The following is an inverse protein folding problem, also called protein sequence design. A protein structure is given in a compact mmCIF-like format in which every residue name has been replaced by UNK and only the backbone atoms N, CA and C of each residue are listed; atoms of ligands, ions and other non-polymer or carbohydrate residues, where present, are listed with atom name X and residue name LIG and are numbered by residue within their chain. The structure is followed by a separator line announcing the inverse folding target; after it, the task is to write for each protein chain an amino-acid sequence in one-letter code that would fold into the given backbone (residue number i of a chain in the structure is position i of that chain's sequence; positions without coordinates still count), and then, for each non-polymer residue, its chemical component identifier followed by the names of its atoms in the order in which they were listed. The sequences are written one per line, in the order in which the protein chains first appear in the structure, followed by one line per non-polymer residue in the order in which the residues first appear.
data_IF_203211693992
#
_entry.id   IF_203211693992
#
_cell.length_a   1.000
_cell.length_b   1.000
_cell.length_c   1.000
_cell.angle_alpha   90.00
_cell.angle_beta   90.00
_cell.angle_gamma   90.00
#
_symmetry.space_group_name_H-M   'P 1'
#
loop_
_entity.id
_entity.type
_entity.pdbx_description
1 polymer ?
#
# COMPACT_ATOMS: atom_id res chain seq x y z
N UNK A 1 -2.70 1.75 28.60
CA UNK A 1 -1.98 0.63 27.72
C UNK A 1 -1.33 0.66 26.50
N UNK A 2 -0.17 0.82 26.23
CA UNK A 2 0.19 1.42 24.37
C UNK A 2 -0.88 -0.25 24.19
N UNK A 3 -0.86 0.17 22.49
CA UNK A 3 -2.01 -0.27 21.56
C UNK A 3 -1.50 -0.68 19.95
N UNK A 4 -1.81 -0.89 19.19
CA UNK A 4 -1.64 -0.95 17.55
C UNK A 4 -2.88 0.17 17.11
N UNK A 5 -1.97 1.00 16.64
CA UNK A 5 -2.98 1.81 16.02
C UNK A 5 -2.42 0.97 14.17
N UNK A 6 -3.72 0.97 13.29
CA UNK A 6 -3.83 0.50 12.00
C UNK A 6 -4.29 1.01 11.41
N UNK A 7 -3.56 2.03 10.38
CA UNK A 7 -4.03 2.56 9.11
C UNK A 7 -4.50 1.95 8.20
N UNK A 8 -5.61 2.09 7.43
CA UNK A 8 -6.09 1.27 6.24
C UNK A 8 -6.08 2.35 5.19
N UNK A 9 -5.26 2.61 4.48
CA UNK A 9 -5.76 4.03 3.27
C UNK A 9 -6.13 2.97 2.29
N UNK A 10 -7.31 3.10 1.38
CA UNK A 10 -7.38 2.51 0.02
C UNK A 10 -7.20 3.28 -1.25
N UNK A 11 -7.03 3.12 -2.43
CA UNK A 11 -7.25 3.26 -3.58
C UNK A 11 -8.66 4.00 -3.93
N UNK A 12 -8.38 4.98 -4.66
CA UNK A 12 -10.07 5.78 -4.95
C UNK A 12 -11.09 5.29 -5.69
N UNK A 13 -12.14 5.37 -5.44
CA UNK A 13 -13.59 4.87 -5.69
C UNK A 13 -13.92 3.12 -5.04
N UNK A 14 -12.49 3.46 -4.07
CA UNK A 14 -13.13 1.90 -3.58
C UNK A 14 -14.03 2.26 -2.04
N UNK A 15 -14.96 1.69 -1.63
CA UNK A 15 -15.42 1.15 -0.62
C UNK A 15 -15.77 0.56 0.47
N UNK A 16 -15.26 0.44 1.66
CA UNK A 16 -16.10 -1.20 2.39
C UNK A 16 -17.03 -1.80 2.14
N UNK A 17 -18.30 -0.62 1.87
CA UNK A 17 -19.37 -1.62 1.31
C UNK A 17 -19.18 -2.63 0.10
N UNK A 18 -18.10 -2.04 -1.19
CA UNK A 18 -17.90 -2.58 -2.17
C UNK A 18 -18.16 -4.06 -2.58
N UNK A 19 -18.65 -4.26 -3.11
CA UNK A 19 -19.28 -5.93 -3.43
C UNK A 19 -17.97 -6.82 -3.67
N UNK A 20 -17.02 -6.35 -4.20
CA UNK A 20 -15.64 -7.09 -4.44
C UNK A 20 -14.30 -6.18 -3.61
N UNK A 21 -14.37 -6.46 -2.18
CA UNK A 21 -13.09 -5.77 -1.49
C UNK A 21 -11.86 -5.83 -1.88
N UNK A 22 -10.92 -5.00 -2.03
CA UNK A 22 -9.67 -5.09 -1.93
C UNK A 22 -9.16 -5.62 -0.94
N UNK A 23 -7.98 -5.71 -1.15
CA UNK A 23 -6.78 -6.32 0.13
C UNK A 23 -6.72 -5.64 1.00
N UNK A 24 -6.70 -4.41 1.21
CA UNK A 24 -6.58 -3.09 2.14
C UNK A 24 -8.11 -3.17 3.10
N UNK A 25 -9.61 -3.35 2.28
CA UNK A 25 -10.65 -3.93 2.92
C UNK A 25 -10.53 -5.33 3.87
N UNK A 26 -10.14 -6.47 2.86
CA UNK A 26 -9.97 -7.72 3.80
C UNK A 26 -9.44 -7.51 4.93
N UNK A 27 -7.98 -7.18 4.84
CA UNK A 27 -7.18 -6.57 6.22
C UNK A 27 -8.21 -5.84 7.10
N UNK A 28 -8.41 -5.05 6.60
CA UNK A 28 -9.12 -3.98 7.74
C UNK A 28 -10.65 -4.76 8.22
N UNK A 29 -11.20 -5.57 7.87
CA UNK A 29 -12.19 -6.28 8.42
C UNK A 29 -11.47 -7.23 9.44
N UNK A 30 -10.70 -7.79 9.01
CA UNK A 30 -9.81 -9.17 9.62
C UNK A 30 -9.41 -8.59 10.92
N UNK A 31 -8.64 -7.70 11.03
CA UNK A 31 -7.43 -7.32 11.98
C UNK A 31 -8.58 -7.78 13.38
N UNK A 32 -7.79 -8.31 14.41
CA UNK A 32 -8.95 -8.88 15.80
C UNK A 32 -8.88 -7.25 16.74
N UNK A 33 -9.68 -7.61 17.69
CA UNK A 33 -9.80 -6.47 18.43
C UNK A 33 -8.38 -6.20 19.64
N UNK A 34 -7.96 -7.73 19.89
CA UNK A 34 -6.67 -7.71 20.83
C UNK A 34 -5.63 -8.71 19.98
N UNK A 35 -3.80 -8.33 20.59
CA UNK A 35 -3.39 -8.93 20.09
C UNK A 35 -3.10 -10.22 20.95
N UNK A 36 -2.45 -11.45 20.60
CA UNK A 36 -2.32 -12.53 21.56
C UNK A 36 -1.42 -11.81 23.14
N UNK A 37 -0.41 -11.11 23.13
CA UNK A 37 -0.20 -10.16 24.02
C UNK A 37 -1.17 -9.55 24.68
N UNK A 38 -2.35 -9.76 24.85
CA UNK A 38 -3.49 -8.62 25.38
C UNK A 38 -3.57 -7.31 24.62
N UNK A 39 -2.28 -6.67 23.49
CA UNK A 39 -2.79 -5.37 23.14
C UNK A 39 -3.51 -5.32 22.69
N UNK A 40 -4.49 -4.24 22.67
CA UNK A 40 -5.42 -3.40 21.90
C UNK A 40 -5.19 -3.16 20.51
N UNK A 41 -5.61 -3.93 19.70
CA UNK A 41 -5.71 -3.06 18.22
C UNK A 41 -6.68 -2.35 17.96
N UNK A 42 -6.46 -1.36 17.15
CA UNK A 42 -7.75 -0.20 16.70
C UNK A 42 -7.34 0.15 14.77
N UNK A 43 -8.65 -0.45 14.39
CA UNK A 43 -8.17 -0.39 12.92
C UNK A 43 -9.04 1.15 12.43
N UNK A 44 -8.30 1.61 11.41
CA UNK A 44 -8.69 3.08 11.09
C UNK A 44 -8.82 2.36 9.77
N UNK A 45 -9.99 3.23 8.65
CA UNK A 45 -10.58 3.11 7.53
C UNK A 45 -10.30 4.59 6.79
N UNK A 46 -9.34 4.59 6.03
CA UNK A 46 -9.53 5.85 4.87
C UNK A 46 -10.12 5.28 3.53
N UNK A 47 -11.36 5.74 2.89
CA UNK A 47 -11.73 5.35 1.95
C UNK A 47 -10.83 6.63 1.11
N UNK A 48 -10.77 6.22 -0.11
CA UNK A 48 -9.61 6.41 -1.21
C UNK A 48 -10.32 7.90 -1.91
N UNK A 49 -9.64 9.05 -1.95
CA UNK A 49 -10.41 9.76 -2.73
C UNK A 49 -11.15 9.86 -3.89
N UNK A 50 -12.10 10.58 -4.19
CA UNK A 50 -13.47 10.10 -5.01
C UNK A 50 -14.80 9.23 -5.12
N UNK A 51 -14.34 9.23 -3.83
CA UNK A 51 -15.71 8.21 -3.14
C UNK A 51 -16.96 8.85 -2.95
N UNK A 52 -17.10 10.38 -2.61
CA UNK A 52 -18.23 10.97 -2.31
C UNK A 52 -18.86 11.27 -3.88
N UNK A 53 -20.45 10.84 -3.98
CA UNK A 53 -21.07 11.02 -5.13
C UNK A 53 -21.16 11.94 -6.07
N UNK A 54 -20.24 13.52 -5.12
CA UNK A 54 -20.30 14.93 -5.97
C UNK A 54 -19.08 15.15 -6.74
N UNK A 55 -17.76 14.56 -6.15
CA UNK A 55 -16.62 14.27 -6.26
C UNK A 55 -16.23 13.65 -7.65
N UNK A 56 -17.41 12.55 -8.62
CA UNK A 56 -17.75 12.16 -9.46
C UNK A 56 -17.67 13.21 -11.31
N UNK A 57 -18.11 14.15 -11.08
CA UNK A 57 -18.03 14.75 -11.77
C UNK A 57 -16.57 15.85 -12.21
N UNK A 58 -16.23 16.10 -11.31
CA UNK A 58 -14.80 16.92 -11.86
C UNK A 58 -13.78 16.08 -11.45
N UNK A 59 -13.01 15.66 -12.67
CA UNK A 59 -11.42 15.38 -12.79
C UNK A 59 -10.32 16.49 -12.02
N UNK A 60 -11.03 17.61 -11.75
CA UNK A 60 -9.79 18.45 -11.68
C UNK A 60 -9.50 18.33 -9.66
N UNK A 61 -10.29 17.98 -8.87
CA UNK A 61 -10.06 17.96 -7.51
C UNK A 61 -8.58 17.03 -7.22
N UNK A 62 -7.69 16.10 -7.54
CA UNK A 62 -6.69 15.77 -7.63
C UNK A 62 -5.97 15.66 -6.20
N UNK A 63 -4.62 16.94 -6.88
CA UNK A 63 -4.04 17.38 -5.26
C UNK A 63 -5.14 18.15 -4.43
N UNK A 64 -6.21 18.70 -4.68
CA UNK A 64 -6.84 18.94 -3.27
C UNK A 64 -7.67 17.66 -2.52
N UNK A 65 -7.82 16.59 -3.36
CA UNK A 65 -8.22 15.60 -2.25
C UNK A 65 -7.29 14.98 -1.22
N UNK A 66 -6.10 14.76 -2.13
CA UNK A 66 -4.75 14.27 -1.14
C UNK A 66 -4.69 15.39 -0.42
N UNK A 67 -4.16 16.12 -0.33
CA UNK A 67 -4.16 17.29 0.95
C UNK A 67 -4.95 17.27 1.64
N UNK A 68 -6.14 17.15 1.70
CA UNK A 68 -7.87 16.58 2.59
C UNK A 68 -7.32 15.52 3.11
N UNK A 69 -7.05 14.02 2.40
CA UNK A 69 -7.07 12.68 2.80
C UNK A 69 -5.61 12.98 3.93
N UNK A 70 -4.85 13.45 3.37
CA UNK A 70 -3.63 13.31 4.18
C UNK A 70 -4.00 14.23 5.70
N UNK A 71 -4.53 15.23 5.60
CA UNK A 71 -4.62 15.94 6.90
C UNK A 71 -5.34 15.57 8.21
N UNK A 72 -6.80 14.61 7.29
CA UNK A 72 -7.64 13.86 7.82
C UNK A 72 -7.20 12.55 8.19
N UNK A 73 -6.04 11.78 7.66
CA UNK A 73 -5.66 10.79 8.58
C UNK A 73 -4.93 10.71 9.35
N UNK A 74 -3.55 12.21 9.39
CA UNK A 74 -2.66 12.54 10.53
C UNK A 74 -3.76 13.12 11.45
N UNK A 75 -4.92 13.24 11.59
CA UNK A 75 -5.63 14.35 12.34
C UNK A 75 -6.41 12.98 13.15
N UNK A 76 -6.41 11.78 12.51
CA UNK A 76 -7.19 10.61 12.94
C UNK A 76 -5.83 9.89 13.90
N UNK A 77 -4.42 10.09 13.49
CA UNK A 77 -3.38 9.59 14.06
C UNK A 77 -3.32 10.30 15.42
N UNK A 78 -2.78 11.67 15.50
CA UNK A 78 -3.21 12.66 16.71
C UNK A 78 -4.29 12.14 17.42
N UNK A 79 -5.45 11.95 17.20
CA UNK A 79 -6.48 11.85 17.98
C UNK A 79 -6.40 10.38 18.83
N UNK A 80 -6.00 9.85 18.38
CA UNK A 80 -5.72 8.09 18.77
C UNK A 80 -4.68 7.73 19.41
N UNK A 81 -3.18 8.24 19.05
CA UNK A 81 -2.05 7.93 19.22
C UNK A 81 -1.91 8.40 20.95
N UNK A 82 -1.31 7.34 21.62
CA UNK A 82 -0.65 7.23 22.86
C UNK A 82 0.96 7.22 22.81
N UNK A 83 1.74 7.79 23.62
CA UNK A 83 3.40 7.15 23.93
C UNK A 83 3.51 5.92 23.80
N UNK A 84 4.01 5.32 23.15
CA UNK A 84 4.40 3.49 23.31
C UNK A 84 3.63 2.74 22.32
N UNK A 85 2.24 3.53 21.74
CA UNK A 85 1.87 2.79 20.82
C UNK A 85 2.50 2.32 19.51
N UNK A 86 2.20 1.40 18.62
CA UNK A 86 2.77 0.79 17.58
C UNK A 86 1.97 1.14 16.14
N UNK A 87 2.73 1.56 15.75
CA UNK A 87 1.68 2.33 13.89
C UNK A 87 1.67 1.46 13.41
N UNK A 88 0.58 0.83 12.61
CA UNK A 88 1.13 -0.38 11.43
C UNK A 88 -0.01 0.63 9.96
N UNK A 89 0.49 0.67 8.79
CA UNK A 89 -0.16 1.19 7.91
C UNK A 89 0.04 0.09 6.43
N UNK A 90 -1.29 0.46 5.90
CA UNK A 90 -1.82 -0.40 4.85
C UNK A 90 -1.73 0.22 3.86
N UNK A 91 -1.96 -0.01 2.71
CA UNK A 91 -2.63 0.77 1.24
C UNK A 91 -2.59 0.06 -0.09
N UNK A 92 -3.52 0.43 -1.11
CA UNK A 92 -3.56 0.29 -2.04
C UNK A 92 -3.25 1.43 -2.92
N UNK A 93 -2.55 1.57 -4.42
CA UNK A 93 -2.77 2.28 -5.62
C UNK A 93 -2.11 3.69 -5.24
N UNK A 94 -3.58 4.34 -5.02
CA UNK A 94 -3.25 5.62 -4.52
C UNK A 94 -3.69 5.64 -2.80
N UNK A 95 -4.11 4.97 -2.01
CA UNK A 95 -3.88 4.34 -1.08
C UNK A 95 -2.65 4.03 -0.20
N UNK A 96 -1.82 3.76 -1.20
CA UNK A 96 -0.43 3.32 -0.94
C UNK A 96 0.28 4.57 -1.01
N UNK A 97 0.34 5.52 -1.82
CA UNK A 97 0.66 6.57 -1.73
C UNK A 97 0.02 7.46 -0.53
N UNK A 98 -1.23 7.71 -0.38
CA UNK A 98 -1.06 8.36 1.13
C UNK A 98 -0.83 7.98 2.35
N UNK A 99 -0.98 6.06 2.81
CA UNK A 99 0.20 5.39 3.66
C UNK A 99 1.68 6.07 3.96
N UNK A 100 2.30 5.71 2.52
CA UNK A 100 3.85 6.23 2.96
C UNK A 100 3.47 7.94 2.39
N UNK A 101 3.03 8.75 2.31
CA UNK A 101 2.73 10.02 2.74
C UNK A 101 2.83 10.53 4.12
N UNK A 102 1.64 9.50 4.91
CA UNK A 102 1.35 10.08 5.94
C UNK A 102 2.92 9.63 6.89
N UNK A 103 3.71 8.83 6.47
CA UNK A 103 5.16 7.96 7.44
C UNK A 103 5.80 9.13 6.99
N UNK A 104 6.00 9.63 5.99
CA UNK A 104 6.37 10.58 5.54
C UNK A 104 6.08 11.99 6.01
N UNK A 105 5.47 12.38 6.36
CA UNK A 105 4.26 13.56 7.33
C UNK A 105 5.21 13.30 8.87
N UNK A 106 4.74 11.97 9.42
CA UNK A 106 5.06 11.78 10.78
C UNK A 106 6.71 11.98 11.34
N UNK A 107 7.45 11.51 10.12
CA UNK A 107 9.04 11.33 9.72
C UNK A 107 9.31 12.89 10.19
N UNK A 108 8.80 13.80 9.42
CA UNK A 108 8.98 15.31 9.49
C UNK A 108 8.85 16.44 10.67
N UNK A 109 7.75 15.91 11.08
CA UNK A 109 6.66 17.00 12.03
C UNK A 109 6.23 16.03 13.19
N UNK A 110 6.83 14.86 13.35
CA UNK A 110 6.56 13.68 14.65
C UNK A 110 4.87 13.75 14.02
N UNK A 111 4.31 12.90 15.94
CA UNK A 111 2.89 13.42 15.63
C UNK A 111 2.54 14.25 16.57
N UNK A 112 1.82 15.34 16.38
CA UNK A 112 1.10 16.32 17.12
C UNK A 112 0.83 15.81 18.63
N UNK A 113 1.11 16.45 19.81
CA UNK A 113 0.43 16.58 20.62
C UNK A 113 -1.32 16.95 20.49
N UNK A 114 -2.20 16.37 21.17
CA UNK A 114 -3.45 16.89 21.21
C UNK A 114 -3.71 17.77 21.79
N UNK A 115 -2.94 18.51 22.20
CA UNK A 115 -3.23 19.74 23.07
C UNK A 115 -2.51 21.05 21.33
N UNK A 116 -2.14 20.16 20.74
CA UNK A 116 -1.26 21.27 19.50
C UNK A 116 -1.69 20.90 18.15
N UNK A 117 -3.16 19.96 18.13
CA UNK A 117 -3.64 20.06 16.72
C UNK A 117 -4.03 21.23 16.23
N UNK A 118 -3.71 22.74 16.36
CA UNK A 118 -4.11 24.07 16.00
C UNK A 118 -3.24 24.16 14.89
N UNK A 119 -2.26 23.18 15.41
CA UNK A 119 -0.73 23.39 14.46
C UNK A 119 -0.77 22.69 13.45
N UNK A 120 -1.66 21.85 13.04
CA UNK A 120 -1.86 20.83 11.93
C UNK A 120 -1.06 21.34 10.49
N UNK A 121 -1.77 22.37 10.63
CA UNK A 121 -1.54 23.66 8.87
C UNK A 121 -0.10 23.86 8.64
N UNK A 122 0.06 24.31 10.40
CA UNK A 122 1.92 24.66 10.10
C UNK A 122 2.48 23.10 10.03
N UNK A 123 2.19 21.75 10.79
CA UNK A 123 2.84 20.61 10.34
C UNK A 123 3.21 20.54 8.75
N UNK A 124 1.62 20.23 8.41
CA UNK A 124 1.21 20.14 6.81
C UNK A 124 2.40 20.89 5.70
N UNK A 125 2.61 22.01 6.08
CA UNK A 125 3.17 23.28 5.53
C UNK A 125 4.71 22.61 5.69
N UNK A 126 5.72 22.35 6.54
CA UNK A 126 6.52 21.70 7.16
C UNK A 126 6.94 20.63 6.39
N UNK A 127 5.83 19.30 6.18
CA UNK A 127 6.57 18.49 5.19
C UNK A 127 5.75 18.71 3.55
N UNK A 128 5.40 19.85 3.47
CA UNK A 128 5.25 20.21 2.04
C UNK A 128 6.14 21.18 1.14
N UNK A 129 7.16 21.32 2.58
CA UNK A 129 7.86 22.40 2.06
C UNK A 129 9.30 21.71 1.22
N UNK A 130 9.73 22.48 0.47
CA UNK A 130 10.80 21.27 -0.54
C UNK A 130 12.05 22.14 -0.35
N UNK A 131 12.02 23.28 0.60
CA UNK A 131 13.40 24.18 0.90
C UNK A 131 14.31 23.10 1.82
N UNK A 132 15.71 23.18 1.66
CA UNK A 132 16.40 22.58 2.01
C UNK A 132 16.30 22.35 3.66
N UNK A 133 16.35 23.81 4.27
CA UNK A 133 16.21 23.38 5.83
C UNK A 133 15.56 23.17 6.62
N UNK A 134 13.64 22.52 5.30
CA UNK A 134 12.48 21.97 6.23
C UNK A 134 12.95 20.67 5.90
N UNK A 135 14.30 19.67 5.51
CA UNK A 135 13.93 18.25 5.48
C UNK A 135 14.25 18.36 7.07
N UNK A 136 13.37 16.27 7.59
CA UNK A 136 13.22 15.74 8.57
C UNK A 136 14.30 16.12 9.82
N UNK A 137 15.97 16.25 9.17
CA UNK A 137 16.79 16.18 9.97
C UNK A 137 17.59 17.66 10.16
N UNK A 138 16.63 19.22 9.68
CA UNK A 138 17.35 20.17 9.42
C UNK A 138 16.94 20.47 11.22
N UNK A 139 17.05 21.70 11.69
CA UNK A 139 16.91 22.59 12.71
C UNK A 139 15.27 22.92 12.86
N UNK A 140 14.67 23.19 11.70
CA UNK A 140 13.43 23.42 11.75
C UNK A 140 12.15 22.16 12.40
N UNK A 141 13.07 21.32 11.40
CA UNK A 141 11.60 20.28 11.94
C UNK A 141 12.10 19.41 13.27
N UNK A 142 13.18 19.36 13.45
CA UNK A 142 13.75 19.02 14.85
C UNK A 142 13.42 19.75 15.91
N UNK A 143 13.57 20.98 15.83
CA UNK A 143 12.45 21.92 16.79
C UNK A 143 10.78 22.12 16.81
N UNK A 144 10.47 21.91 15.76
CA UNK A 144 9.33 21.46 15.49
C UNK A 144 8.76 20.19 15.96
N UNK A 145 9.42 19.23 16.27
CA UNK A 145 8.96 17.74 16.92
C UNK A 145 9.39 17.70 18.15
N UNK A 146 10.22 18.26 18.99
CA UNK A 146 10.48 18.60 20.45
C UNK A 146 9.45 19.47 21.15
N UNK A 147 9.27 20.48 19.95
CA UNK A 147 8.24 21.35 20.61
C UNK A 147 7.20 21.66 20.90
N UNK A 148 6.31 20.62 20.15
CA UNK A 148 5.16 20.16 19.39
C UNK A 148 4.68 18.68 19.21
N UNK A 149 5.30 17.83 19.53
CA UNK A 149 4.82 16.45 19.20
C UNK A 149 5.64 15.20 19.67
N UNK A 150 5.17 14.22 19.58
CA UNK A 150 5.89 13.09 19.88
C UNK A 150 6.37 12.48 19.16
N UNK A 151 7.96 12.28 18.88
CA UNK A 151 8.80 11.18 18.23
C UNK A 151 8.34 9.51 18.52
N UNK A 152 8.10 9.01 17.58
CA UNK A 152 7.65 7.34 17.57
C UNK A 152 8.75 6.73 15.85
N UNK A 153 8.86 5.47 15.98
CA UNK A 153 8.87 4.77 14.71
C UNK A 153 7.32 3.93 14.23
N UNK A 154 7.60 3.85 12.89
CA UNK A 154 6.58 3.26 12.63
C UNK A 154 7.24 1.66 12.40
N UNK A 155 6.09 0.55 12.54
CA UNK A 155 6.45 -0.91 13.05
C UNK A 155 6.32 -1.10 11.86
N UNK A 156 5.39 -1.10 10.92
CA UNK A 156 4.97 -2.00 9.77
C UNK A 156 3.92 -1.04 8.56
N UNK A 157 4.30 -1.13 7.45
CA UNK A 157 3.95 -0.40 6.01
C UNK A 157 3.69 -1.61 5.47
N UNK A 158 2.69 -2.03 5.02
CA UNK A 158 2.39 -2.83 3.50
C UNK A 158 1.57 -2.16 2.96
N UNK A 159 2.20 -2.26 1.48
CA UNK A 159 1.27 -1.43 0.19
C UNK A 159 1.30 -2.64 -0.86
N UNK A 160 0.31 -2.80 -1.53
CA UNK A 160 0.01 -3.11 -2.82
C UNK A 160 -0.07 -1.60 -3.92
N UNK A 161 0.76 -2.08 -4.96
CA UNK A 161 1.02 -1.74 -5.82
C UNK A 161 0.85 0.04 -6.00
N UNK A 162 1.97 0.50 -5.23
CA UNK A 162 2.01 2.15 -5.24
C UNK A 162 2.24 2.73 -6.92
N UNK A 163 1.25 3.27 -7.03
CA UNK A 163 1.40 4.40 -8.08
C UNK A 163 1.87 5.65 -7.92
N UNK A 164 2.20 6.13 -8.93
CA UNK A 164 2.96 7.55 -8.61
C UNK A 164 1.80 8.81 -8.79
N UNK A 165 1.47 9.40 -8.15
CA UNK A 165 0.27 10.36 -8.99
C UNK A 165 0.47 11.29 -9.97
N UNK A 166 1.32 10.76 -11.19
CA UNK A 166 0.98 11.32 -11.97
C UNK A 166 -0.17 10.63 -12.62
N UNK A 167 -1.13 12.00 -12.74
CA UNK A 167 -2.06 12.04 -13.70
C UNK A 167 -2.35 11.34 -14.48
N UNK A 168 -3.77 10.92 -15.22
CA UNK A 168 -3.80 10.25 -16.98
C UNK A 168 -3.13 11.23 -17.86
N UNK A 169 -2.24 11.41 -18.80
CA UNK A 169 -2.02 12.17 -19.76
C UNK A 169 -3.55 12.33 -20.43
N UNK A 170 -3.90 13.34 -20.40
CA UNK A 170 -4.87 13.89 -20.86
C UNK A 170 -3.86 14.81 -22.08
N UNK A 171 -3.63 14.01 -23.10
CA UNK A 171 -2.68 14.78 -24.37
C UNK A 171 -3.89 15.95 -24.79
N UNK A 172 -3.20 17.31 -24.70
CA UNK A 172 -3.85 18.32 -25.11
C UNK A 172 -3.74 19.47 -24.01
N UNK A 173 -3.30 19.28 -22.51
CA UNK A 173 -3.52 20.15 -21.19
C UNK A 173 -2.21 20.33 -20.80
N UNK A 174 -0.93 21.04 -21.59
CA UNK A 174 0.61 21.03 -20.92
C UNK A 174 0.29 21.59 -19.62
N UNK A 175 -0.94 22.68 -18.73
CA UNK A 175 -1.18 23.16 -17.29
C UNK A 175 -1.11 21.95 -16.40
N UNK A 176 -1.69 20.59 -16.78
CA UNK A 176 -1.81 19.72 -15.88
C UNK A 176 -0.30 19.14 -15.03
N UNK A 177 0.71 19.16 -16.36
CA UNK A 177 1.65 18.77 -15.80
C UNK A 177 2.58 19.74 -15.09
N UNK A 178 2.38 20.62 -14.70
CA UNK A 178 3.04 21.61 -13.78
C UNK A 178 2.20 21.59 -12.76
N UNK A 179 0.94 21.47 -12.59
CA UNK A 179 0.34 21.38 -10.66
C UNK A 179 0.75 19.69 -10.33
N UNK A 180 1.46 18.80 -11.27
CA UNK A 180 1.49 17.57 -11.01
C UNK A 180 3.01 17.58 -10.14
N UNK A 181 3.97 18.66 -10.75
CA UNK A 181 5.27 18.70 -9.85
C UNK A 181 5.13 18.75 -8.44
N UNK A 182 3.87 19.55 -7.84
CA UNK A 182 3.85 19.48 -6.30
C UNK A 182 3.10 18.08 -5.95
N UNK A 183 3.05 17.06 -6.76
CA UNK A 183 1.73 16.26 -5.79
C UNK A 183 2.82 14.97 -6.06
N UNK A 184 3.83 15.23 -6.64
CA UNK A 184 5.05 14.29 -6.86
C UNK A 184 6.01 13.47 -5.12
N UNK A 185 6.02 12.08 -4.73
CA UNK A 185 6.24 12.09 -3.93
C UNK A 185 7.36 12.84 -3.21
N UNK A 186 7.52 13.48 -2.17
CA UNK A 186 8.31 14.12 -1.63
C UNK A 186 9.75 13.37 -1.65
N UNK A 187 9.85 12.13 -1.10
CA UNK A 187 10.91 11.42 -0.80
C UNK A 187 10.05 9.74 -1.32
N UNK A 188 11.03 9.55 -2.56
CA UNK A 188 10.84 7.97 -2.53
C UNK A 188 11.40 6.58 -2.08
N UNK A 189 12.44 7.39 -1.75
CA UNK A 189 13.13 6.65 -0.21
C UNK A 189 12.78 6.08 0.67
N UNK A 190 12.53 5.26 1.47
CA UNK A 190 11.87 4.18 2.70
C UNK A 190 12.32 5.88 3.68
N UNK A 191 11.65 5.81 4.89
CA UNK A 191 11.82 6.90 5.93
C UNK A 191 12.65 5.67 7.02
N UNK A 192 14.02 6.21 7.61
CA UNK A 192 14.56 5.24 8.78
C UNK A 192 14.03 4.96 9.72
N UNK A 193 12.61 5.65 9.97
CA UNK A 193 11.46 5.74 11.04
C UNK A 193 11.05 4.29 11.30
N UNK A 194 11.06 3.91 10.09
CA UNK A 194 9.97 2.26 9.39
C UNK A 194 10.95 1.08 9.71
N UNK A 195 10.10 0.17 10.75
CA UNK A 195 10.94 -0.90 11.28
C UNK A 195 10.68 -1.72 10.16
N UNK A 196 9.92 -1.86 9.63
CA UNK A 196 9.48 -3.00 8.35
C UNK A 196 8.69 -2.76 7.09
N UNK A 197 9.18 -2.71 6.03
CA UNK A 197 8.43 -2.14 4.55
C UNK A 197 8.59 -3.35 3.76
N UNK A 198 7.47 -3.82 3.29
CA UNK A 198 6.78 -4.64 2.59
C UNK A 198 6.06 -4.14 1.33
N UNK A 199 6.14 -4.40 -0.19
CA UNK A 199 5.30 -3.85 -1.04
C UNK A 199 5.17 -4.75 -1.94
N UNK A 200 4.01 -5.33 -2.69
CA UNK A 200 3.48 -6.07 -3.11
C UNK A 200 3.12 -5.35 -4.67
N UNK A 201 3.56 -5.54 -6.04
CA UNK A 201 3.94 -4.90 -6.94
C UNK A 201 3.49 -5.97 -8.73
N UNK A 202 2.60 -5.52 -9.12
CA UNK A 202 2.09 -6.42 -10.19
C UNK A 202 3.17 -6.38 -11.63
N UNK A 203 3.25 -7.25 -12.36
CA UNK A 203 4.16 -7.44 -12.84
C UNK A 203 3.41 -7.24 -14.45
N UNK A 204 2.57 -7.50 -14.41
CA UNK A 204 1.63 -7.57 -16.08
C UNK A 204 0.56 -6.41 -16.66
N UNK A 205 0.83 -5.62 -15.49
CA UNK A 205 0.12 -4.17 -15.53
C UNK A 205 0.59 -3.42 -16.60
N UNK A 206 0.48 -2.67 -17.34
CA UNK A 206 0.65 -2.70 -18.56
C UNK A 206 0.20 -1.04 -19.36
N UNK A 207 -0.28 -0.42 -18.34
CA UNK A 207 -0.63 1.16 -18.65
C UNK A 207 0.32 2.20 -17.76
N UNK A 208 0.90 2.76 -18.66
CA UNK A 208 1.77 4.09 -18.51
C UNK A 208 1.32 4.95 -17.07
N UNK A 209 0.21 5.11 -16.89
CA UNK A 209 0.11 5.71 -16.01
C UNK A 209 0.09 5.03 -14.55
N UNK A 210 0.21 3.93 -14.74
CA UNK A 210 0.17 3.09 -13.62
C UNK A 210 1.42 2.76 -13.40
N UNK A 211 2.57 3.27 -13.57
CA UNK A 211 3.65 3.21 -13.42
C UNK A 211 4.26 2.72 -12.12
N UNK A 212 4.87 2.15 -11.11
CA UNK A 212 5.11 1.65 -10.04
C UNK A 212 5.89 2.56 -9.19
N UNK A 213 5.85 2.85 -8.45
CA UNK A 213 6.59 3.63 -7.34
C UNK A 213 7.43 3.01 -6.43
N UNK A 214 8.70 2.28 -6.60
CA UNK A 214 9.41 1.37 -6.07
C UNK A 214 9.75 2.11 -4.49
N UNK A 215 10.44 2.32 -3.53
CA UNK A 215 11.36 2.06 -2.62
C UNK A 215 12.77 2.29 -3.32
N UNK A 216 13.49 3.29 -3.41
CA UNK A 216 14.69 3.31 -3.87
C UNK A 216 16.02 2.82 -2.66
N UNK A 217 17.00 2.87 -3.16
CA UNK A 217 18.03 2.41 -1.79
C UNK A 217 18.70 3.88 -1.26
N UNK A 218 18.67 3.20 0.12
CA UNK A 218 19.43 4.31 1.15
C UNK A 218 20.76 4.31 1.97
N UNK A 219 21.37 4.74 1.88
CA UNK A 219 22.66 4.69 2.02
C UNK A 219 23.13 4.64 3.39
N UNK A 220 22.43 5.44 4.32
CA UNK A 220 21.81 5.85 5.54
C UNK A 220 20.97 4.81 6.21
N UNK A 221 20.31 4.00 5.33
CA UNK A 221 19.24 2.80 6.25
C UNK A 221 19.25 2.65 7.26
N UNK A 222 18.52 2.29 8.59
CA UNK A 222 18.81 1.18 9.15
C UNK A 222 19.24 -0.13 9.33
N UNK A 223 20.32 -0.59 10.01
CA UNK A 223 20.56 -1.99 9.64
C UNK A 223 19.98 -2.60 10.16
N UNK A 224 19.24 -2.52 11.10
CA UNK A 224 17.37 -3.60 11.30
C UNK A 224 16.29 -3.01 10.38
N UNK A 225 16.32 -2.40 9.64
CA UNK A 225 15.00 -1.92 8.66
C UNK A 225 14.76 -3.33 7.73
N UNK A 226 13.49 -3.49 7.89
CA UNK A 226 13.54 -5.10 6.38
C UNK A 226 12.55 -4.16 5.83
N UNK A 227 13.43 -4.38 4.69
CA UNK A 227 12.55 -4.28 3.18
C UNK A 227 12.38 -5.33 2.22
N UNK A 228 11.14 -5.50 1.81
CA UNK A 228 10.66 -6.52 1.01
C UNK A 228 9.78 -6.47 -0.72
N UNK A 229 10.33 -5.76 -1.99
CA UNK A 229 9.43 -5.60 -2.63
C UNK A 229 9.53 -6.63 -4.01
N UNK A 230 8.25 -6.91 -3.50
CA UNK A 230 7.86 -8.48 -3.91
C UNK A 230 6.73 -8.72 -5.29
N UNK A 231 7.67 -8.90 -6.56
CA UNK A 231 6.53 -8.44 -8.29
C UNK A 231 5.74 -10.32 -7.91
N UNK A 232 4.81 -9.92 -8.01
CA UNK A 232 3.15 -11.16 -8.58
C UNK A 232 2.54 -11.01 -9.43
N UNK A 233 2.64 -11.76 -10.12
CA UNK A 233 1.80 -12.45 -11.12
C UNK A 233 0.00 -11.39 -11.21
N UNK A 234 -0.39 -10.79 -12.23
CA UNK A 234 -1.23 -10.26 -12.67
C UNK A 234 -0.80 -8.61 -13.07
N UNK A 235 -2.28 -8.15 -13.15
CA UNK A 235 -2.05 -6.32 -13.11
C UNK A 235 -2.42 -5.98 -12.26
N UNK A 236 -2.74 -4.75 -12.48
CA UNK A 236 -3.17 -3.52 -10.73
C UNK A 236 -3.60 -4.17 -9.83
N UNK A 237 -4.98 -4.53 -10.14
CA UNK A 237 -6.08 -5.07 -9.16
C UNK A 237 -5.82 -6.67 -8.86
N UNK A 238 -5.35 -7.41 -9.63
CA UNK A 238 -4.87 -8.86 -9.20
C UNK A 238 -3.84 -8.70 -8.44
N UNK A 239 -3.03 -7.83 -7.70
CA UNK A 239 -2.29 -7.85 -6.76
C UNK A 239 -2.82 -6.93 -5.70
N UNK A 240 -3.43 -6.15 -5.77
CA UNK A 240 -4.23 -5.12 -4.67
C UNK A 240 -5.21 -5.55 -4.42
N UNK A 241 -6.43 -6.57 -5.41
CA UNK A 241 -7.59 -7.18 -5.43
C UNK A 241 -8.95 -6.00 -5.74
N UNK A 242 -10.08 -6.22 -5.68
CA UNK A 242 -11.15 -5.64 -6.08
C UNK A 242 -11.62 -6.25 -7.50
N UNK A 243 -11.06 -7.26 -7.93
CA UNK A 243 -11.94 -8.26 -8.72
C UNK A 243 -12.85 -8.86 -8.45
N UNK A 244 -13.67 -9.31 -9.05
CA UNK A 244 -14.86 -10.89 -8.86
C UNK A 244 -13.50 -11.88 -8.79
N UNK A 245 -13.15 -12.35 -9.79
CA UNK A 245 -11.73 -12.95 -9.53
C UNK A 245 -10.46 -12.82 -9.41
N UNK A 246 -10.07 -13.42 -8.03
CA UNK A 246 -9.49 -12.85 -7.03
C UNK A 246 -8.57 -13.39 -6.87
N UNK A 247 -8.32 -14.84 -6.89
CA UNK A 247 -6.98 -15.84 -7.07
C UNK A 247 -5.92 -15.45 -7.08
N UNK A 248 -5.18 -14.78 -7.78
CA UNK A 248 -4.15 -13.91 -7.62
C UNK A 248 -3.63 -13.02 -6.74
N UNK A 249 -4.73 -12.52 -6.47
CA UNK A 249 -4.76 -11.07 -5.47
C UNK A 249 -4.72 -11.64 -3.71
N UNK A 250 -5.19 -12.74 -3.86
CA UNK A 250 -5.10 -13.61 -2.13
C UNK A 250 -3.66 -14.04 -2.06
N UNK A 251 -3.03 -14.26 -3.52
CA UNK A 251 -1.58 -14.50 -2.80
C UNK A 251 -0.72 -13.37 -2.44
N UNK A 252 -1.26 -11.99 -3.01
CA UNK A 252 -0.17 -11.29 -2.60
C UNK A 252 -0.79 -10.92 -0.81
N UNK A 253 -1.88 -10.82 -0.69
CA UNK A 253 -2.75 -10.55 0.27
C UNK A 253 -2.15 -11.56 1.67
N UNK A 254 -2.37 -12.93 1.28
CA UNK A 254 -1.76 -13.92 2.21
C UNK A 254 -0.27 -13.44 2.63
N UNK A 255 0.82 -13.37 1.63
CA UNK A 255 2.03 -12.72 1.29
C UNK A 255 2.24 -11.70 2.54
N UNK A 256 1.23 -11.16 2.64
CA UNK A 256 1.19 -9.18 3.37
C UNK A 256 0.94 -9.53 4.36
N UNK A 257 -0.25 -10.58 4.74
CA UNK A 257 -0.87 -10.70 5.80
C UNK A 257 0.06 -11.72 6.63
N UNK A 258 1.01 -12.51 6.56
CA UNK A 258 2.09 -13.38 7.33
C UNK A 258 3.21 -12.03 7.65
N UNK A 259 3.59 -11.06 6.55
CA UNK A 259 4.27 -10.45 7.11
C UNK A 259 4.23 -9.46 8.26
N UNK A 260 2.87 -8.73 8.39
CA UNK A 260 2.10 -8.12 9.16
C UNK A 260 1.52 -9.23 10.36
N UNK A 261 1.88 -10.07 10.35
CA UNK A 261 1.93 -11.06 11.61
C UNK A 261 2.88 -11.54 11.97
N UNK A 262 4.16 -11.72 11.40
CA UNK A 262 5.52 -11.36 12.08
C UNK A 262 6.27 -10.05 12.39
N UNK A 263 5.13 -8.59 12.25
CA UNK A 263 5.64 -7.89 12.77
C UNK A 263 4.66 -7.59 14.30
N UNK A 264 3.82 -8.86 14.37
CA UNK A 264 3.14 -8.88 15.49
C UNK A 264 1.72 -8.34 15.64
N UNK A 265 1.05 -8.20 14.53
CA UNK A 265 -0.24 -7.93 14.22
C UNK A 265 -1.18 -9.26 14.09
N UNK A 266 -1.96 -9.21 14.43
CA UNK A 266 -2.86 -10.36 14.55
C UNK A 266 -4.61 -9.93 14.17
N UNK A 267 -4.95 -11.25 13.35
CA UNK A 267 -6.36 -11.23 12.90
C UNK A 267 -7.68 -12.35 13.36
N UNK A 268 -8.33 -11.93 13.35
CA UNK A 268 -9.44 -12.54 13.72
C UNK A 268 -9.02 -14.13 12.64
N UNK A 269 -9.54 -15.11 13.90
CA UNK A 269 -9.20 -16.38 13.62
C UNK A 269 -10.13 -17.10 12.36
N UNK A 270 -11.61 -16.59 12.00
CA UNK A 270 -11.79 -17.12 11.13
C UNK A 270 -11.54 -16.46 9.60
N UNK A 271 -10.80 -15.12 9.91
CA UNK A 271 -10.24 -14.47 8.78
C UNK A 271 -9.43 -15.29 8.13
N UNK A 272 -9.67 -14.71 6.23
CA UNK A 272 -8.47 -15.75 5.12
C UNK A 272 -8.64 -16.93 5.95
N UNK A 273 -9.94 -17.63 5.99
CA UNK A 273 -10.49 -18.52 5.28
C UNK A 273 -10.06 -19.55 4.24
N UNK A 274 -9.42 -20.27 4.17
CA UNK A 274 -8.87 -21.16 2.51
C UNK A 274 -9.90 -21.92 2.17
N UNK A 275 -10.57 -21.83 1.19
CA UNK A 275 -11.52 -22.44 0.51
C UNK A 275 -11.29 -23.25 -1.03
N UNK A 276 -11.71 -24.13 -1.06
CA UNK A 276 -11.28 -24.86 -2.48
C UNK A 276 -11.71 -24.08 -4.00
N UNK A 277 -12.62 -23.17 -3.82
CA UNK A 277 -13.13 -22.87 -4.78
C UNK A 277 -13.83 -21.42 -4.56
N UNK A 278 -14.63 -20.47 -5.51
CA UNK A 278 -14.48 -19.89 -5.36
C UNK A 278 -16.25 -19.44 -5.24
N UNK A 279 -16.72 -20.67 -5.48
CA UNK A 279 -18.14 -20.66 -6.14
C UNK A 279 -18.55 -21.61 -4.53
N UNK A 280 -17.57 -22.10 -3.41
CA UNK A 280 -17.34 -22.61 -2.33
C UNK A 280 -18.63 -21.60 -1.66
N UNK A 281 -19.93 -22.23 -0.86
CA UNK A 281 -20.42 -21.43 0.36
C UNK A 281 -19.22 -21.38 1.41
N UNK A 282 -19.31 -20.36 2.15
CA UNK A 282 -18.89 -20.13 3.44
C UNK A 282 -19.69 -21.13 4.09
N UNK A 283 -18.84 -21.48 4.85
CA UNK A 283 -19.22 -22.66 6.18
C UNK A 283 -20.84 -22.12 6.74
N UNK A 284 -21.84 -22.86 7.19
CA UNK A 284 -22.17 -22.63 7.79
C UNK A 284 -22.24 -22.07 9.37
N UNK A 285 -22.72 -20.75 9.39
CA UNK A 285 -22.54 -20.06 10.42
C UNK A 285 -21.20 -19.01 10.66
N UNK A 286 -20.97 -19.22 9.37
CA UNK A 286 -19.57 -17.78 8.70
C UNK A 286 -20.20 -16.45 9.44
N UNK A 287 -19.03 -15.77 9.96
CA UNK A 287 -19.45 -14.24 10.37
C UNK A 287 -19.57 -13.76 8.97
N UNK A 288 -19.89 -12.47 9.09
CA UNK A 288 -19.66 -11.61 8.22
C UNK A 288 -18.21 -10.80 7.86
N UNK A 289 -17.24 -11.18 8.57
CA UNK A 289 -15.74 -11.38 8.18
C UNK A 289 -15.33 -12.37 7.35
N UNK A 290 -15.44 -13.65 7.86
CA UNK A 290 -15.36 -14.75 7.00
C UNK A 290 -15.94 -14.59 5.73
N UNK A 291 -16.84 -14.29 5.47
CA UNK A 291 -17.62 -14.06 4.19
C UNK A 291 -17.21 -13.13 3.39
N UNK A 292 -16.59 -12.49 4.34
CA UNK A 292 -15.85 -10.96 3.09
C UNK A 292 -14.48 -10.88 2.92
N UNK A 293 -13.50 -11.76 3.65
CA UNK A 293 -11.98 -12.04 3.78
C UNK A 293 -11.55 -13.74 3.46
N UNK A 294 -12.89 -14.64 2.80
CA UNK A 294 -12.57 -15.53 2.52
C UNK A 294 -11.27 -15.70 1.27
N UNK A 295 -10.65 -16.77 1.13
CA UNK A 295 -8.96 -16.65 -0.37
C UNK A 295 -9.10 -18.01 -1.15
N UNK A 296 -9.15 -17.54 -2.16
CA UNK A 296 -8.91 -18.76 -2.92
C UNK A 296 -7.66 -18.78 -4.00
N UNK A 297 -6.50 -18.54 -2.94
CA UNK A 297 -5.05 -18.42 -4.06
C UNK A 297 -5.06 -19.53 -5.10
N UNK A 298 -4.77 -18.93 -6.07
CA UNK A 298 -4.49 -19.72 -7.32
C UNK A 298 -3.35 -19.12 -7.82
N UNK A 299 -2.24 -19.48 -8.62
CA UNK A 299 -1.11 -18.73 -9.39
C UNK A 299 -1.22 -19.17 -10.97
N UNK A 300 -2.52 -19.77 -11.00
CA UNK A 300 -3.29 -20.49 -12.04
C UNK A 300 -4.40 -19.71 -12.88
N UNK A 301 -4.96 -18.98 -11.22
CA UNK A 301 -5.63 -18.30 -11.42
C UNK A 301 -5.74 -17.09 -12.41
N UNK A 302 -6.95 -16.56 -13.30
CA UNK A 302 -7.28 -16.07 -14.13
C UNK A 302 -6.71 -14.75 -14.59
N UNK A 303 -5.79 -14.87 -15.54
CA UNK A 303 -4.75 -13.28 -15.65
C UNK A 303 -5.99 -12.07 -16.09
N UNK A 304 -6.05 -11.12 -16.15
CA UNK A 304 -7.02 -9.86 -16.67
C UNK A 304 -6.05 -9.28 -17.45
N UNK A 305 -6.89 -8.67 -18.49
CA UNK A 305 -6.02 -7.42 -19.25
C UNK A 305 -6.29 -6.00 -18.63
N UNK A 306 -5.22 -5.37 -18.57
CA UNK A 306 -5.42 -3.97 -18.26
C UNK A 306 -5.74 -2.97 -19.46
N UNK A 307 -5.40 -3.17 -20.18
CA UNK A 307 -5.44 -2.18 -21.86
C UNK A 307 -6.62 -2.18 -22.26
N UNK A 308 -7.75 -1.84 -21.81
CA UNK A 308 -9.29 -1.80 -22.22
C UNK A 308 -9.39 -0.46 -22.62
N UNK A 309 -10.35 -0.53 -23.58
CA UNK A 309 -10.95 0.68 -24.24
C UNK A 309 -9.32 1.59 -24.64
N UNK A 310 -9.09 3.28 -24.46
CA UNK A 310 -8.08 4.01 -24.98
C UNK A 310 -6.78 3.84 -24.74
N UNK A 311 -6.30 2.77 -23.50
CA UNK A 311 -5.35 2.20 -23.33
C UNK A 311 -4.93 1.03 -24.16
N UNK A 312 -5.64 0.33 -25.23
CA UNK A 312 -5.16 -0.65 -26.23
C UNK A 312 -4.33 0.42 -27.29
N UNK A 313 -4.51 1.69 -27.60
CA UNK A 313 -4.26 2.54 -28.71
C UNK A 313 -2.82 3.10 -28.23
N UNK A 314 -2.78 3.43 -26.57
CA UNK A 314 -1.45 3.66 -26.01
C UNK A 314 -0.60 2.68 -25.75
N UNK A 315 0.82 2.77 -26.41
CA UNK A 315 1.99 2.26 -25.98
C UNK A 315 1.89 1.49 -24.95
N UNK A 316 2.30 0.57 -24.50
CA UNK A 316 2.16 -0.70 -23.29
C UNK A 316 3.68 0.04 -22.86
N UNK A 317 3.50 0.26 -21.44
CA UNK A 317 4.78 0.04 -20.67
C UNK A 317 5.11 -1.24 -19.62
N UNK A 318 6.52 -1.77 -20.16
CA UNK A 318 7.00 -2.62 -19.40
C UNK A 318 7.57 -2.61 -18.30
N UNK A 319 7.17 -3.33 -17.33
CA UNK A 319 7.84 -2.44 -16.15
C UNK A 319 8.96 -3.41 -15.98
N UNK A 320 10.24 -2.64 -15.43
CA UNK A 320 10.99 -3.17 -15.30
C UNK A 320 11.39 -3.69 -13.65
N UNK A 321 11.64 -5.31 -13.35
CA UNK A 321 11.73 -6.12 -12.71
C UNK A 321 13.56 -5.96 -12.15
N UNK A 322 13.72 -5.68 -10.40
CA UNK A 322 15.42 -5.55 -9.90
C UNK A 322 15.75 -4.99 -10.56
N UNK A 323 15.10 -3.67 -10.84
CA UNK A 323 16.73 -2.77 -11.45
C UNK A 323 16.52 -1.58 -10.63
N UNK A 324 15.68 -1.39 -9.51
CA UNK A 324 15.73 0.11 -8.63
C UNK A 324 16.31 -0.13 -7.26
N UNK A 325 15.97 -1.62 -6.72
CA UNK A 325 16.67 -1.57 -5.87
C UNK A 325 17.03 -3.23 -5.52
N UNK A 326 17.59 -3.51 -6.69
CA UNK A 326 18.22 -5.12 -6.95
C UNK A 326 18.53 -6.04 -5.07
N UNK A 327 18.99 -5.22 -3.97
CA UNK A 327 18.87 -6.22 -2.95
C UNK A 327 17.87 -6.76 -2.10
N UNK A 328 16.53 -5.23 -2.52
CA UNK A 328 15.22 -6.01 -1.39
C UNK A 328 14.31 -5.89 -2.66
N UNK A 329 14.61 -6.30 -4.12
CA UNK A 329 13.72 -6.43 -5.15
C UNK A 329 13.78 -8.14 -5.21
N UNK A 330 12.26 -8.92 -5.20
CA UNK A 330 11.93 -10.50 -5.87
C UNK A 330 10.60 -10.41 -6.20
N UNK A 331 11.18 -11.49 -6.93
CA UNK A 331 10.05 -12.51 -7.68
C UNK A 331 9.32 -13.52 -6.33
N UNK A 332 7.85 -13.64 -6.32
CA UNK A 332 7.11 -14.57 -5.84
C UNK A 332 7.28 -15.65 -6.24
N UNK A 333 7.03 -16.65 -5.68
CA UNK A 333 7.79 -18.01 -6.16
C UNK A 333 6.43 -18.43 -7.20
N UNK A 334 5.16 -18.37 -6.46
CA UNK A 334 3.58 -18.17 -7.56
C UNK A 334 3.59 -17.64 -8.93
N UNK A 335 5.07 -16.99 -9.34
CA UNK A 335 5.05 -16.21 -10.65
C UNK A 335 5.99 -17.31 -11.19
N UNK A 336 6.78 -17.76 -10.65
CA UNK A 336 7.42 -18.65 -11.08
C UNK A 336 6.92 -20.02 -11.77
N UNK A 337 6.13 -20.38 -10.36
CA UNK A 337 4.43 -21.55 -10.74
C UNK A 337 4.41 -21.68 -12.00
N UNK A 338 4.08 -20.46 -12.01
CA UNK A 338 3.02 -20.31 -13.28
C UNK A 338 3.45 -20.23 -14.32
N UNK A 339 5.10 -19.81 -14.35
CA UNK A 339 5.94 -19.57 -15.44
C UNK A 339 6.17 -20.77 -16.13
N UNK A 340 6.12 -22.34 -15.24
CA UNK A 340 6.76 -23.42 -15.41
C UNK A 340 5.59 -23.92 -15.88
N UNK A 341 4.14 -24.01 -15.91
CA UNK A 341 2.81 -24.55 -16.13
C UNK A 341 2.47 -23.37 -17.50
N UNK A 342 2.85 -22.62 -17.70
CA UNK A 342 2.22 -21.82 -18.80
C UNK A 342 3.08 -21.15 -19.23
N UNK A 343 4.01 -21.72 -19.97
CA UNK A 343 6.00 -20.74 -20.49
C UNK A 343 5.23 -19.81 -21.28
N UNK A 344 4.58 -20.08 -22.40
CA UNK A 344 4.21 -19.29 -23.71
C UNK A 344 3.31 -18.14 -23.37
N UNK A 345 2.79 -18.32 -21.95
CA UNK A 345 2.11 -17.02 -21.34
C UNK A 345 2.82 -16.05 -20.34
N UNK A 346 4.48 -16.44 -19.79
CA UNK A 346 4.57 -15.57 -19.26
C UNK A 346 5.40 -13.99 -19.90
N UNK A 347 5.28 -13.10 -19.07
CA UNK A 347 5.83 -12.11 -19.97
C UNK A 347 6.85 -11.61 -19.91
N UNK A 348 7.93 -11.28 -21.38
CA UNK A 348 9.15 -11.32 -21.41
C UNK A 348 10.07 -10.62 -20.13
N UNK A 349 9.62 -9.79 -19.13
CA UNK A 349 10.50 -8.90 -18.49
C UNK A 349 10.31 -10.09 -17.00
N UNK A 350 9.56 -10.72 -17.05
CA UNK A 350 9.73 -12.25 -15.69
C UNK A 350 10.53 -13.04 -16.22
N UNK A 351 10.27 -13.27 -17.59
CA UNK A 351 11.63 -14.65 -18.08
C UNK A 351 13.04 -13.97 -18.30
N UNK A 352 13.06 -12.44 -18.48
CA UNK A 352 14.53 -11.98 -18.25
C UNK A 352 14.90 -11.94 -17.00
N UNK A 353 13.79 -11.58 -15.99
CA UNK A 353 14.53 -11.64 -14.45
C UNK A 353 14.90 -12.91 -14.15
N UNK A 354 14.01 -14.08 -14.28
CA UNK A 354 14.19 -14.98 -13.69
C UNK A 354 15.53 -16.17 -14.47
N UNK A 355 16.06 -15.53 -15.76
CA UNK A 355 17.02 -16.26 -16.50
C UNK A 355 18.08 -16.11 -16.33
N UNK A 356 18.37 -14.75 -15.45
CA UNK A 356 19.63 -14.14 -15.03
C UNK A 356 20.15 -14.52 -13.53
N UNK A 357 20.41 -13.84 -12.65
CA UNK A 357 20.37 -14.19 -10.62
C UNK A 357 19.05 -13.76 -9.96
N UNK A 358 17.97 -14.58 -9.94
CA UNK A 358 16.86 -14.11 -9.89
C UNK A 358 17.12 -13.79 -7.91
N UNK A 359 16.38 -12.93 -7.45
CA UNK A 359 16.00 -13.29 -5.55
C UNK A 359 14.16 -13.69 -6.15
N UNK A 360 14.22 -14.32 -5.63
CA UNK A 360 12.73 -15.57 -5.36
C UNK A 360 12.21 -15.37 -3.82
N UNK A 361 11.33 -14.65 -3.56
CA UNK A 361 10.97 -15.07 -2.37
C UNK A 361 9.87 -16.07 -1.93
N UNK A 362 9.55 -17.03 -1.41
CA UNK A 362 8.79 -18.06 -1.04
C UNK A 362 7.37 -17.60 -0.64
N UNK A 363 6.12 -17.33 -1.07
CA UNK A 363 4.79 -17.38 -0.89
C UNK A 363 4.29 -18.40 -0.17
N UNK A 364 3.94 -18.99 0.93
CA UNK A 364 3.56 -20.22 1.25
C UNK A 364 2.11 -20.42 0.08
N UNK A 365 2.18 -22.12 0.02
CA UNK A 365 0.93 -22.63 -0.10
C UNK A 365 -0.03 -22.78 0.94
N UNK A 366 -0.71 -21.46 1.03
CA UNK A 366 -1.41 -21.17 2.50
C UNK A 366 -2.56 -22.16 2.88
N UNK A 367 -3.06 -22.46 2.08
CA UNK A 367 -3.93 -23.41 1.67
C UNK A 367 -4.08 -25.18 0.96
N UNK A 368 -2.98 -25.92 0.74
CA UNK A 368 -2.64 -26.87 0.59
C UNK A 368 -2.49 -28.14 1.91
#
# INVERSE_FOLDING_TARGET
MSKHLVVCCDGTWNTPDQQKPTNVTKVALAVSQQAPSGREQRTFYHCGVGTRRWERIRGGGFGFGLSRDLRETYRVIVQNFDPGDQLYFFGFSRGAFTARSIVGFIRNCGILRREHIDRLNEAYRLYRSRRPDSNPREIEATLFRRSYSHETRIRFIGVWDTVGSLGIPLDGLRLVNLFNRRWQFHDTELSGIVDSAFHALAIDEKRGPFRPTLWGPRADAPTDQRIEQVWFTGVHSDVGGGYPEHELSDIALLWMVDRARSCGLAFDHDAFLCLPSRDAQAPPGATSVTARTAVYPDPLGPLHESRTGVYRLIKPFVRPLGTTDASHEYVASSAGERRAHLPTSAPANLVAYLDNTPQTIEVEEICR
#
